data_IF_658493590343
#
_entry.id   IF_658493590343
#
_cell.length_a   1.000
_cell.length_b   1.000
_cell.length_c   1.000
_cell.angle_alpha   90.00
_cell.angle_beta   90.00
_cell.angle_gamma   90.00
#
_symmetry.space_group_name_H-M   'P 1'
#
loop_
_entity.id
_entity.type
_entity.pdbx_description
1 polymer ?
#
# COMPACT_ATOMS: atom_id res chain seq x y z
N UNK A 1 -48.86 34.07 34.46
CA UNK A 1 -48.63 34.22 33.21
C UNK A 1 -47.70 33.29 32.81
N UNK A 2 -48.49 32.02 31.84
CA UNK A 2 -47.74 31.44 31.34
C UNK A 2 -47.20 31.39 29.86
N UNK A 3 -45.90 31.41 29.34
CA UNK A 3 -45.39 31.30 28.27
C UNK A 3 -45.88 30.14 27.26
N UNK A 4 -45.76 31.16 25.89
CA UNK A 4 -45.85 29.92 24.87
C UNK A 4 -44.72 28.97 25.09
N UNK A 5 -45.32 27.59 23.94
CA UNK A 5 -44.22 26.46 24.43
C UNK A 5 -42.92 27.15 23.32
N UNK A 6 -42.99 27.98 22.89
CA UNK A 6 -41.80 28.73 22.36
C UNK A 6 -40.71 29.02 23.29
N UNK A 7 -41.35 29.90 24.16
CA UNK A 7 -40.99 30.42 25.49
C UNK A 7 -40.49 29.36 26.52
N UNK A 8 -41.38 28.36 26.56
CA UNK A 8 -41.44 27.06 27.34
C UNK A 8 -40.46 25.99 26.86
N UNK A 9 -39.19 25.65 26.51
CA UNK A 9 -38.91 24.65 26.42
C UNK A 9 -38.82 23.65 27.10
N UNK A 10 -39.87 22.37 27.19
CA UNK A 10 -39.34 21.22 28.05
C UNK A 10 -38.05 20.90 28.34
N UNK A 11 -37.61 20.82 29.42
CA UNK A 11 -36.62 20.22 29.65
C UNK A 11 -36.21 18.33 29.17
N UNK A 12 -35.21 18.04 28.13
CA UNK A 12 -35.13 16.69 27.87
C UNK A 12 -35.16 15.86 28.86
N UNK A 13 -35.91 14.69 28.81
CA UNK A 13 -35.39 13.10 29.64
C UNK A 13 -34.74 13.15 29.64
N UNK A 14 -34.05 13.13 28.67
CA UNK A 14 -32.27 12.28 28.71
C UNK A 14 -31.43 13.65 28.24
N UNK A 15 -30.13 13.56 29.09
CA UNK A 15 -29.19 15.05 28.95
C UNK A 15 -28.34 14.24 27.57
N UNK A 16 -27.58 13.72 27.58
CA UNK A 16 -26.55 13.02 26.55
C UNK A 16 -26.19 11.43 26.93
N UNK A 17 -25.51 10.83 26.31
CA UNK A 17 -24.91 9.75 26.38
C UNK A 17 -23.59 9.39 27.42
N UNK A 18 -23.45 10.91 27.66
CA UNK A 18 -22.28 10.51 28.78
C UNK A 18 -23.19 10.50 29.90
N UNK A 19 -24.20 11.23 30.06
CA UNK A 19 -24.62 11.30 31.66
C UNK A 19 -25.93 9.84 31.90
N UNK A 20 -26.23 9.62 30.76
CA UNK A 20 -27.19 8.65 30.84
C UNK A 20 -26.70 7.45 29.61
N UNK A 21 -26.08 6.77 29.35
CA UNK A 21 -25.55 5.24 28.45
C UNK A 21 -26.29 4.46 28.53
N UNK A 22 -27.03 4.02 29.17
CA UNK A 22 -28.23 3.08 28.93
C UNK A 22 -29.37 3.55 28.02
N UNK A 23 -29.46 4.90 28.14
CA UNK A 23 -30.62 5.17 27.65
C UNK A 23 -30.18 5.34 25.98
N UNK A 24 -29.23 5.07 25.75
CA UNK A 24 -28.56 4.83 24.01
C UNK A 24 -28.14 3.52 23.68
N UNK A 25 -28.28 2.87 24.75
CA UNK A 25 -27.48 1.84 24.39
C UNK A 25 -28.34 0.91 22.99
N UNK A 26 -29.62 1.00 22.81
CA UNK A 26 -29.87 0.25 21.12
C UNK A 26 -29.23 1.27 19.90
N UNK A 27 -28.78 2.27 20.58
CA UNK A 27 -27.96 2.76 19.44
C UNK A 27 -26.75 2.11 19.30
N UNK A 28 -25.99 1.73 20.02
CA UNK A 28 -24.66 1.01 19.53
C UNK A 28 -24.73 0.34 18.54
N UNK A 29 -24.04 0.77 17.37
CA UNK A 29 -24.64 0.30 15.86
C UNK A 29 -23.45 -1.49 16.33
N UNK A 30 -23.97 -2.39 15.96
CA UNK A 30 -23.45 -3.46 15.35
C UNK A 30 -22.85 -3.84 14.88
N UNK A 31 -21.81 -2.67 14.15
CA UNK A 31 -21.38 -2.98 12.66
C UNK A 31 -20.47 -4.33 12.96
N UNK A 32 -20.78 -5.46 11.83
CA UNK A 32 -19.64 -6.18 11.82
C UNK A 32 -18.83 -5.60 11.58
N UNK A 33 -17.34 -6.57 12.54
CA UNK A 33 -15.97 -5.99 12.65
C UNK A 33 -15.50 -5.89 10.53
N UNK A 34 -15.22 -5.10 10.58
CA UNK A 34 -14.95 -5.22 8.69
C UNK A 34 -13.98 -6.22 8.29
N UNK A 35 -14.05 -6.99 7.27
CA UNK A 35 -13.16 -7.63 6.69
C UNK A 35 -11.76 -6.77 6.78
N UNK A 36 -10.66 -7.34 7.35
CA UNK A 36 -9.30 -6.82 6.89
C UNK A 36 -8.93 -6.63 5.65
N UNK A 37 -9.16 -5.45 5.06
CA UNK A 37 -8.38 -5.54 2.87
C UNK A 37 -7.03 -6.48 3.76
N UNK A 38 -6.35 -7.32 2.90
CA UNK A 38 -5.28 -7.97 2.75
C UNK A 38 -4.56 -6.58 2.69
N UNK A 39 -2.91 -6.48 3.49
CA UNK A 39 -1.97 -5.69 3.45
C UNK A 39 -1.24 -5.74 2.13
N UNK A 40 -1.11 -3.99 1.85
CA UNK A 40 -0.14 -3.81 0.88
C UNK A 40 1.43 -4.37 0.70
N UNK A 41 1.71 -4.83 -0.23
CA UNK A 41 3.10 -5.36 -0.31
C UNK A 41 3.89 -4.68 0.42
N UNK A 42 4.67 -5.46 0.63
CA UNK A 42 6.58 -4.23 1.25
C UNK A 42 7.20 -4.63 -0.01
N UNK A 43 7.96 -3.42 -0.31
CA UNK A 43 8.52 -3.24 -1.86
C UNK A 43 10.30 -3.28 -1.25
N UNK A 44 11.15 -3.97 -1.37
CA UNK A 44 12.39 -3.43 -1.16
C UNK A 44 13.15 -2.29 -2.04
N UNK A 45 14.13 -1.54 -1.45
CA UNK A 45 14.37 -0.53 -2.48
C UNK A 45 15.10 -0.53 -3.63
N UNK A 46 14.82 -0.40 -5.18
CA UNK A 46 15.73 -0.58 -6.07
C UNK A 46 15.91 0.56 -6.56
N UNK A 47 16.70 0.49 -7.70
CA UNK A 47 17.20 1.63 -8.81
C UNK A 47 16.25 1.69 -9.53
N UNK A 48 15.59 2.99 -10.49
CA UNK A 48 14.49 2.34 -11.57
C UNK A 48 15.35 1.86 -13.02
N UNK A 49 15.10 1.20 -13.27
CA UNK A 49 15.70 0.50 -15.20
C UNK A 49 14.79 1.36 -16.22
N UNK A 50 15.08 1.10 -17.18
CA UNK A 50 14.87 1.71 -18.33
C UNK A 50 13.39 1.79 -18.53
N UNK A 51 12.89 -0.17 -18.05
CA UNK A 51 11.28 0.01 -18.46
C UNK A 51 10.72 0.44 -18.03
N UNK A 52 11.04 0.70 -15.98
CA UNK A 52 10.36 1.69 -14.93
C UNK A 52 10.20 2.75 -15.58
N UNK A 53 11.08 3.44 -16.19
CA UNK A 53 10.87 4.87 -16.70
C UNK A 53 9.90 5.34 -17.92
N UNK A 54 9.97 3.94 -19.00
CA UNK A 54 8.96 4.28 -19.72
C UNK A 54 7.80 3.79 -19.39
N UNK A 55 7.56 2.94 -18.61
CA UNK A 55 5.99 2.32 -18.26
C UNK A 55 5.88 4.14 -17.03
N UNK A 56 7.07 4.68 -16.17
CA UNK A 56 6.23 5.81 -15.66
C UNK A 56 6.22 6.99 -16.71
N UNK A 57 6.28 6.79 -17.66
CA UNK A 57 6.26 8.19 -18.35
C UNK A 57 5.04 7.63 -19.81
N UNK A 58 4.30 6.53 -19.79
CA UNK A 58 2.99 6.37 -20.44
C UNK A 58 1.83 6.46 -19.50
N UNK A 59 2.09 6.08 -17.94
CA UNK A 59 1.37 6.31 -17.06
C UNK A 59 0.96 7.75 -17.05
N UNK A 60 2.42 9.09 -16.98
CA UNK A 60 2.01 10.75 -16.94
C UNK A 60 1.25 10.85 -17.91
N UNK A 61 1.69 10.23 -19.20
CA UNK A 61 0.83 10.62 -20.52
C UNK A 61 -0.43 10.59 -20.80
N UNK A 62 -1.00 9.29 -19.99
CA UNK A 62 -2.23 8.34 -19.63
C UNK A 62 -3.11 9.08 -18.51
N UNK A 63 -2.49 9.66 -17.48
CA UNK A 63 -3.26 10.41 -16.62
C UNK A 63 -3.68 11.85 -16.98
N UNK A 64 -3.04 12.62 -18.35
CA UNK A 64 -3.22 13.75 -18.52
C UNK A 64 -4.08 13.66 -19.72
N UNK A 65 -4.13 12.96 -20.21
CA UNK A 65 -5.39 12.83 -21.72
C UNK A 65 -6.44 12.13 -21.14
N UNK A 66 -6.15 11.24 -19.87
CA UNK A 66 -7.37 10.85 -19.28
C UNK A 66 -8.14 12.31 -18.53
N UNK A 67 -7.29 12.59 -17.77
CA UNK A 67 -7.73 14.07 -17.34
C UNK A 67 -8.67 15.14 -17.83
N UNK A 68 -7.56 15.52 -19.27
CA UNK A 68 -8.44 15.93 -20.41
C UNK A 68 -9.85 15.54 -20.91
N UNK A 69 -9.59 14.51 -21.30
CA UNK A 69 -11.14 13.90 -21.44
C UNK A 69 -11.89 14.09 -20.83
N UNK A 70 -11.82 13.73 -19.21
CA UNK A 70 -13.04 13.69 -18.56
C UNK A 70 -13.32 15.08 -17.81
N UNK A 71 -12.63 15.88 -17.26
CA UNK A 71 -12.67 17.08 -17.39
C UNK A 71 -12.55 18.37 -18.30
N UNK A 72 -11.70 18.13 -18.97
CA UNK A 72 -11.60 18.93 -20.15
C UNK A 72 -10.36 19.90 -19.71
N UNK A 73 -9.55 20.53 -20.98
CA UNK A 73 -8.10 21.24 -21.03
C UNK A 73 -8.26 22.13 -19.70
N UNK A 74 -9.09 23.19 -19.26
CA UNK A 74 -9.20 23.56 -18.11
C UNK A 74 -9.05 23.11 -16.78
N UNK A 75 -9.49 22.17 -16.26
CA UNK A 75 -9.45 21.50 -15.81
C UNK A 75 -7.79 21.43 -14.84
N UNK A 76 -7.51 20.36 -16.45
CA UNK A 76 -5.49 20.07 -16.31
C UNK A 76 -5.00 20.95 -16.16
N UNK A 77 -5.23 22.45 -16.93
CA UNK A 77 -4.69 23.98 -16.13
C UNK A 77 -4.39 24.49 -15.28
N UNK A 78 -5.87 24.19 -14.26
CA UNK A 78 -5.84 24.86 -12.98
C UNK A 78 -5.88 23.90 -12.20
N UNK A 79 -5.86 22.58 -12.32
CA UNK A 79 -5.59 22.07 -11.48
C UNK A 79 -4.35 20.65 -11.30
N UNK A 80 -3.99 20.78 -12.33
CA UNK A 80 -3.30 19.24 -12.59
C UNK A 80 -3.97 18.09 -12.93
N UNK A 81 -3.40 16.81 -12.64
CA UNK A 81 -4.09 16.23 -13.04
C UNK A 81 -4.65 15.21 -11.84
N UNK A 82 -5.93 15.07 -12.01
CA UNK A 82 -6.79 15.05 -10.73
C UNK A 82 -7.18 13.55 -11.01
N UNK A 83 -6.72 12.35 -12.22
CA UNK A 83 -7.61 11.16 -12.26
C UNK A 83 -6.35 9.82 -11.51
N UNK A 84 -5.19 10.65 -11.30
CA UNK A 84 -4.71 9.37 -10.36
C UNK A 84 -3.19 10.32 -9.95
N UNK A 85 -2.94 10.41 -8.74
CA UNK A 85 -1.71 10.90 -7.83
C UNK A 85 -0.69 9.98 -8.38
N UNK A 86 0.58 11.47 -8.32
CA UNK A 86 1.46 10.87 -8.14
C UNK A 86 2.25 9.38 -7.22
N UNK A 87 1.69 9.54 -6.14
CA UNK A 87 1.71 8.46 -5.15
C UNK A 87 1.35 7.19 -5.82
N UNK A 88 0.05 7.23 -5.93
CA UNK A 88 -0.30 5.92 -6.57
C UNK A 88 0.57 5.34 -8.05
N UNK A 89 0.72 6.58 -9.32
CA UNK A 89 1.93 6.24 -9.96
C UNK A 89 3.08 5.93 -9.47
N UNK A 90 3.57 6.37 -9.03
CA UNK A 90 5.07 5.69 -8.20
C UNK A 90 4.69 4.06 -7.91
N UNK A 91 3.69 4.17 -6.55
CA UNK A 91 3.21 2.37 -6.57
C UNK A 91 3.55 1.44 -7.54
N UNK A 92 2.08 2.21 -8.23
CA UNK A 92 2.05 1.09 -9.61
C UNK A 92 3.30 0.67 -10.01
N UNK A 93 4.26 1.61 -10.69
CA UNK A 93 5.60 1.57 -11.07
C UNK A 93 6.68 0.48 -10.09
N UNK A 94 6.45 0.74 -8.75
CA UNK A 94 7.55 0.04 -7.97
C UNK A 94 6.90 -1.74 -7.67
N UNK A 95 5.50 -1.54 -7.61
CA UNK A 95 4.74 -2.53 -7.63
C UNK A 95 5.48 -3.56 -9.15
N UNK A 96 4.90 -2.89 -10.00
CA UNK A 96 5.59 -3.21 -11.30
C UNK A 96 7.16 -4.38 -11.56
N UNK A 97 7.45 -3.05 -11.35
CA UNK A 97 8.96 -3.97 -10.99
C UNK A 97 9.21 -4.72 -10.34
N UNK A 98 8.27 -5.03 -8.93
CA UNK A 98 8.51 -6.48 -8.04
C UNK A 98 7.49 -7.31 -8.67
N UNK A 99 7.08 -7.32 -9.65
CA UNK A 99 5.58 -8.16 -10.49
C UNK A 99 4.41 -8.63 -9.66
N UNK A 100 4.24 -7.37 -8.56
CA UNK A 100 3.03 -7.16 -7.98
C UNK A 100 1.99 -7.49 -8.22
N UNK A 101 1.37 -6.58 -9.19
CA UNK A 101 0.21 -6.60 -9.89
C UNK A 101 0.78 -6.95 -11.49
N UNK A 102 -0.50 -8.13 -11.34
CA UNK A 102 -1.07 -8.71 -12.84
C UNK A 102 -2.44 -8.63 -13.21
N UNK A 103 -3.52 -8.56 -12.37
CA UNK A 103 -4.60 -8.27 -12.31
C UNK A 103 -4.97 -6.85 -12.18
N UNK A 104 -6.12 -6.49 -12.21
CA UNK A 104 -6.97 -5.34 -11.34
C UNK A 104 -7.23 -5.66 -10.45
N UNK A 105 -7.33 -7.01 -9.59
CA UNK A 105 -7.99 -6.83 -8.25
C UNK A 105 -5.95 -7.04 -7.42
N UNK A 106 -4.87 -6.99 -7.68
CA UNK A 106 -3.76 -6.59 -7.19
C UNK A 106 -3.41 -5.19 -7.57
N UNK A 107 -4.34 -4.40 -8.51
CA UNK A 107 -3.88 -3.41 -8.72
C UNK A 107 -4.63 -2.52 -7.28
N UNK A 108 -5.87 -3.12 -7.19
CA UNK A 108 -6.99 -2.42 -6.37
C UNK A 108 -6.27 -2.53 -4.57
N UNK A 109 -5.82 -3.86 -4.56
CA UNK A 109 -4.91 -4.33 -3.29
C UNK A 109 -3.58 -3.39 -3.11
N UNK A 110 -2.83 -3.03 -4.26
CA UNK A 110 -1.76 -2.56 -4.01
C UNK A 110 -1.57 -1.30 -3.75
N UNK A 111 -2.67 -0.32 -4.81
CA UNK A 111 -2.66 0.70 -4.26
C UNK A 111 -4.14 1.36 -3.70
N UNK A 112 -4.52 0.73 -3.67
CA UNK A 112 -5.82 0.83 -2.95
C UNK A 112 -6.47 2.32 -3.60
N UNK A 113 -6.46 2.36 -4.84
CA UNK A 113 -6.83 3.79 -5.81
C UNK A 113 -8.34 3.53 -6.37
N UNK A 114 -8.68 4.82 -5.63
CA UNK A 114 -10.17 4.80 -5.62
C UNK A 114 -11.07 4.88 -6.92
N UNK A 115 -10.03 5.46 -8.34
CA UNK A 115 -10.40 4.96 -9.43
C UNK A 115 -9.73 3.60 -10.12
N UNK A 116 -10.09 2.50 -9.30
CA UNK A 116 -9.57 1.10 -10.04
C UNK A 116 -10.73 0.50 -10.39
N UNK A 117 -11.56 0.46 -9.90
CA UNK A 117 -12.87 -0.20 -10.96
C UNK A 117 -13.36 0.86 -12.30
N UNK A 118 -12.57 1.94 -12.23
CA UNK A 118 -12.83 2.81 -13.42
C UNK A 118 -12.04 2.83 -14.74
N UNK A 119 -10.93 2.58 -14.09
CA UNK A 119 -9.84 3.18 -15.24
C UNK A 119 -8.78 2.01 -14.86
N UNK A 120 -9.25 0.86 -14.23
CA UNK A 120 -7.89 -0.26 -13.57
C UNK A 120 -7.48 -0.85 -15.10
N UNK A 121 -8.73 -1.82 -15.78
CA UNK A 121 -8.13 -1.76 -17.05
C UNK A 121 -7.59 -1.44 -18.02
N UNK A 122 -7.17 -0.17 -18.42
CA UNK A 122 -6.97 0.63 -19.11
C UNK A 122 -5.24 0.43 -18.63
N UNK A 123 -5.31 0.76 -17.44
CA UNK A 123 -3.58 1.23 -16.81
C UNK A 123 -3.23 -0.48 -16.76
N UNK A 124 -3.64 -1.93 -16.17
CA UNK A 124 -3.09 -2.92 -16.53
C UNK A 124 -3.18 -3.51 -18.14
N UNK A 125 -3.98 -2.69 -19.07
CA UNK A 125 -3.26 -2.80 -20.28
C UNK A 125 -1.88 -2.48 -20.53
N UNK A 126 -1.98 -1.34 -20.27
CA UNK A 126 -0.40 -0.33 -20.41
C UNK A 126 0.48 -1.01 -19.90
N UNK A 127 0.30 -1.59 -18.75
CA UNK A 127 1.26 -2.38 -17.94
C UNK A 127 1.54 -3.86 -18.54
N UNK A 128 0.82 -4.71 -19.05
CA UNK A 128 0.94 -5.69 -19.92
C UNK A 128 1.43 -5.42 -20.94
N UNK A 129 1.23 -4.43 -21.95
CA UNK A 129 2.33 -4.13 -22.89
C UNK A 129 3.60 -3.43 -23.12
N UNK A 130 3.96 -2.81 -21.65
CA UNK A 130 5.60 -2.95 -21.65
C UNK A 130 5.82 -3.75 -20.83
N UNK A 131 5.16 -4.68 -20.36
CA UNK A 131 5.42 -6.37 -20.03
C UNK A 131 6.26 -7.25 -21.06
N UNK A 132 5.14 -7.37 -22.18
CA UNK A 132 5.55 -7.68 -23.25
C UNK A 132 6.27 -7.52 -24.29
N UNK A 133 6.96 -6.36 -24.22
CA UNK A 133 7.54 -5.92 -24.79
C UNK A 133 9.08 -5.83 -24.43
N UNK A 134 9.46 -6.01 -22.98
CA UNK A 134 10.38 -6.95 -22.17
C UNK A 134 11.03 -8.02 -22.87
N UNK A 135 9.52 -9.36 -22.77
CA UNK A 135 9.98 -10.52 -23.04
C UNK A 135 10.48 -10.66 -24.45
N UNK A 136 9.87 -9.47 -25.29
CA UNK A 136 10.31 -10.14 -26.99
C UNK A 136 11.58 -9.71 -26.83
N UNK A 137 12.17 -8.91 -26.36
CA UNK A 137 13.65 -8.56 -26.27
C UNK A 137 14.62 -9.34 -25.71
N UNK A 138 14.12 -10.44 -24.61
CA UNK A 138 14.98 -11.58 -24.19
C UNK A 138 15.41 -12.85 -25.36
N UNK A 139 13.86 -12.99 -26.43
CA UNK A 139 14.42 -14.35 -27.30
C UNK A 139 14.94 -13.73 -28.35
N UNK A 140 15.87 -12.81 -28.94
CA UNK A 140 16.43 -13.10 -30.10
C UNK A 140 18.11 -13.64 -29.62
N UNK A 141 18.88 -14.10 -28.87
CA UNK A 141 19.47 -14.75 -28.40
C UNK A 141 19.36 -16.43 -28.71
N UNK A 142 19.27 -16.64 -29.73
CA UNK A 142 19.04 -17.85 -30.55
C UNK A 142 21.05 -18.39 -29.98
N UNK A 143 20.34 -19.41 -29.31
CA UNK A 143 22.00 -20.13 -28.96
C UNK A 143 22.15 -21.01 -30.15
N UNK A 144 23.13 -20.38 -30.95
CA UNK A 144 23.81 -21.09 -31.81
C UNK A 144 24.67 -22.51 -31.13
N UNK A 145 23.90 -23.34 -31.12
CA UNK A 145 24.32 -24.78 -30.37
C UNK A 145 25.79 -24.97 -31.78
N UNK A 146 26.49 -24.26 -31.49
CA UNK A 146 28.05 -24.53 -32.22
C UNK A 146 28.23 -25.69 -31.94
N UNK A 147 28.25 -27.42 -32.88
CA UNK A 147 28.59 -28.49 -32.31
C UNK A 147 28.52 -29.58 -33.87
N UNK A 148 29.53 -29.21 -34.61
CA UNK A 148 29.36 -30.05 -35.96
C UNK A 148 30.42 -31.40 -36.21
N UNK A 149 30.18 -32.22 -36.60
CA UNK A 149 30.63 -33.38 -37.29
C UNK A 149 30.54 -35.15 -36.59
N UNK A 150 29.47 -35.86 -36.65
CA UNK A 150 29.90 -37.36 -37.43
C UNK A 150 30.40 -38.38 -36.75
N UNK A 151 29.35 -39.23 -36.48
CA UNK A 151 29.58 -40.82 -36.83
C UNK A 151 30.12 -41.41 -35.79
N UNK A 152 29.37 -42.67 -35.21
CA UNK A 152 29.80 -43.97 -34.68
C UNK A 152 28.69 -44.63 -33.63
N UNK A 153 27.87 -45.59 -34.21
CA UNK A 153 27.25 -46.90 -33.38
C UNK A 153 27.51 -47.04 -32.52
N UNK A 154 25.80 -47.41 -31.52
CA UNK A 154 26.00 -48.64 -31.03
C UNK A 154 26.61 -48.93 -29.63
N UNK A 155 25.63 -48.72 -28.60
CA UNK A 155 25.62 -49.71 -27.71
C UNK A 155 26.07 -49.92 -25.86
N UNK A 156 25.43 -48.86 -25.14
CA UNK A 156 24.99 -49.64 -23.54
C UNK A 156 24.59 -48.54 -22.36
N UNK A 157 23.53 -49.15 -21.91
CA UNK A 157 22.72 -49.26 -20.76
C UNK A 157 24.03 -48.47 -19.49
N UNK A 158 23.35 -47.69 -18.52
CA UNK A 158 21.85 -48.14 -17.76
C UNK A 158 21.50 -46.79 -17.04
N UNK A 159 20.33 -47.02 -17.38
CA UNK A 159 18.93 -46.14 -16.01
C UNK A 159 18.88 -46.40 -14.83
N UNK A 160 19.39 -46.36 -13.81
CA UNK A 160 18.86 -46.33 -12.32
C UNK A 160 17.84 -45.54 -12.20
N UNK A 161 16.44 -45.65 -11.67
CA UNK A 161 15.21 -45.10 -11.15
C UNK A 161 15.76 -44.64 -9.39
N UNK A 162 15.42 -43.17 -9.11
CA UNK A 162 15.30 -42.82 -8.17
C UNK A 162 14.56 -41.63 -7.72
N UNK A 163 13.44 -42.96 -7.45
CA UNK A 163 12.15 -41.61 -6.75
C UNK A 163 12.37 -41.15 -5.67
N UNK A 164 12.16 -39.65 -5.58
CA UNK A 164 12.07 -38.79 -4.60
C UNK A 164 10.30 -38.77 -3.90
N UNK A 165 10.44 -39.03 -2.72
CA UNK A 165 9.04 -38.89 -2.18
C UNK A 165 9.03 -37.54 -2.00
N UNK A 166 7.94 -36.77 -1.40
CA UNK A 166 7.84 -35.43 -0.28
C UNK A 166 6.93 -36.20 0.74
N UNK A 167 7.86 -35.73 1.85
CA UNK A 167 6.69 -36.35 3.02
C UNK A 167 7.15 -35.17 3.75
N UNK A 168 6.06 -34.78 4.57
CA UNK A 168 5.46 -33.62 5.65
C UNK A 168 5.98 -32.07 6.15
N UNK A 169 5.19 -31.41 5.99
CA UNK A 169 4.36 -30.69 7.17
C UNK A 169 5.38 -29.52 7.72
N UNK A 170 5.73 -28.40 7.74
CA UNK A 170 6.11 -27.08 8.21
C UNK A 170 5.26 -26.27 8.50
N UNK A 171 4.50 -25.87 9.33
CA UNK A 171 3.41 -24.38 9.70
C UNK A 171 4.43 -23.73 10.07
N UNK A 172 4.92 -22.38 9.88
CA UNK A 172 5.28 -21.36 10.85
C UNK A 172 4.87 -21.24 11.87
N UNK A 173 5.50 -21.33 12.94
CA UNK A 173 5.54 -20.49 14.59
C UNK A 173 5.74 -19.35 14.16
N UNK A 174 4.63 -18.51 14.56
CA UNK A 174 4.69 -16.94 14.41
C UNK A 174 5.64 -16.44 15.60
N UNK A 175 7.02 -16.04 15.24
CA UNK A 175 7.47 -14.95 15.91
C UNK A 175 7.11 -13.91 16.50
N UNK A 176 7.10 -14.22 18.25
CA UNK A 176 6.72 -13.09 19.04
C UNK A 176 7.31 -11.87 19.48
N UNK A 177 7.64 -11.37 18.33
CA UNK A 177 8.16 -9.90 18.39
C UNK A 177 8.68 -9.35 19.59
N UNK A 178 9.80 -9.23 20.60
CA UNK A 178 9.86 -8.61 20.82
C UNK A 178 10.42 -7.45 21.23
N UNK A 179 10.35 -6.72 22.12
CA UNK A 179 10.37 -5.54 21.85
C UNK A 179 12.12 -4.90 22.06
N UNK A 180 12.96 -3.91 21.05
CA UNK A 180 13.97 -4.25 21.30
C UNK A 180 14.44 -3.18 21.31
N UNK A 181 13.88 -2.09 22.69
CA UNK A 181 14.43 -1.17 23.90
C UNK A 181 14.15 -2.26 24.63
N UNK A 182 13.35 -2.72 25.43
CA UNK A 182 13.33 -3.25 26.60
C UNK A 182 13.28 -4.66 27.12
N UNK A 183 13.36 -5.45 25.66
CA UNK A 183 13.72 -6.75 25.86
C UNK A 183 11.64 -7.34 25.61
N UNK A 184 10.32 -6.98 25.76
CA UNK A 184 9.55 -7.94 25.94
C UNK A 184 8.61 -8.06 25.30
N UNK A 185 7.67 -9.16 25.33
CA UNK A 185 6.92 -9.12 24.53
C UNK A 185 5.87 -8.75 24.38
N UNK A 186 4.90 -8.69 23.42
CA UNK A 186 3.77 -7.78 23.20
C UNK A 186 3.22 -6.44 22.95
N UNK A 187 5.04 -5.76 22.47
CA UNK A 187 4.88 -4.41 22.27
C UNK A 187 6.06 -4.24 21.23
N UNK A 188 6.09 -3.00 20.81
CA UNK A 188 7.53 -2.62 20.19
C UNK A 188 8.22 -1.44 20.49
N UNK A 189 9.50 -1.05 20.34
CA UNK A 189 10.00 0.11 20.95
C UNK A 189 9.55 1.40 20.71
N UNK A 190 8.50 1.63 19.31
CA UNK A 190 7.82 2.85 18.92
C UNK A 190 6.48 3.26 20.17
N UNK A 191 5.35 1.68 20.74
CA UNK A 191 4.39 1.67 21.59
C UNK A 191 4.85 2.97 22.79
N UNK A 192 3.66 3.16 23.05
CA UNK A 192 3.68 4.07 24.50
C UNK A 192 3.55 3.41 25.68
N UNK A 193 3.42 2.06 25.65
CA UNK A 193 3.18 1.22 26.17
C UNK A 193 4.75 0.46 26.84
N UNK A 194 5.61 1.08 25.97
CA UNK A 194 7.19 0.51 26.57
C UNK A 194 7.29 1.57 27.56
N UNK A 195 8.40 1.07 28.53
CA UNK A 195 8.48 1.78 29.82
C UNK A 195 10.05 2.41 29.29
N UNK A 196 10.63 2.30 28.07
CA UNK A 196 11.37 2.70 27.79
C UNK A 196 11.48 4.12 26.44
N UNK A 197 10.19 4.07 26.15
CA UNK A 197 9.59 4.98 24.75
C UNK A 197 10.16 6.41 25.36
N UNK A 198 10.33 6.74 23.66
CA UNK A 198 10.98 8.17 23.39
C UNK A 198 10.50 8.90 24.39
N UNK A 199 9.20 9.50 24.80
CA UNK A 199 8.69 10.48 25.30
C UNK A 199 8.74 10.18 27.22
N UNK A 200 8.96 9.31 27.44
CA UNK A 200 9.12 9.16 29.16
C UNK A 200 10.99 8.97 29.12
N UNK A 201 11.69 9.45 28.41
CA UNK A 201 13.43 9.89 28.35
C UNK A 201 12.67 11.10 28.20
N UNK A 202 12.55 11.52 29.53
CA UNK A 202 13.31 13.18 29.78
C UNK A 202 14.21 13.56 30.16
N UNK A 203 14.86 13.72 28.67
CA UNK A 203 16.31 15.03 29.09
C UNK A 203 15.76 16.01 29.49
N UNK A 204 16.24 16.23 30.60
CA UNK A 204 16.39 17.91 31.21
C UNK A 204 17.29 18.31 30.13
N UNK A 205 16.99 19.55 29.72
CA UNK A 205 17.83 20.22 29.33
C UNK A 205 17.50 21.48 28.08
N UNK A 206 16.68 22.40 28.30
CA UNK A 206 16.25 23.42 27.38
C UNK A 206 15.98 24.42 28.24
N UNK A 207 16.87 25.27 28.83
CA UNK A 207 17.07 26.82 28.64
C UNK A 207 15.47 27.42 27.69
N UNK A 208 14.85 28.05 28.82
CA UNK A 208 13.72 29.01 28.99
C UNK A 208 14.57 30.27 28.78
N UNK A 209 14.33 30.70 27.40
CA UNK A 209 14.80 32.05 27.00
C UNK A 209 13.79 32.93 27.55
N UNK A 210 13.28 33.88 28.38
CA UNK A 210 12.43 34.87 28.78
C UNK A 210 12.13 35.59 27.24
N UNK A 211 12.08 36.71 26.42
CA UNK A 211 11.28 37.85 25.82
C UNK A 211 9.93 38.36 26.58
N UNK A 212 10.32 39.38 27.68
CA UNK A 212 9.36 40.44 27.19
C UNK A 212 9.93 41.49 28.24
N UNK A 213 9.96 42.61 27.60
CA UNK A 213 9.88 44.25 27.58
C UNK A 213 10.16 45.30 26.82
N UNK A 214 8.99 45.21 26.38
CA UNK A 214 9.04 46.60 25.19
C UNK A 214 8.34 47.46 26.15
N UNK A 215 8.58 48.83 26.39
CA UNK A 215 8.26 49.97 27.25
C UNK A 215 7.66 50.97 25.84
N UNK A 216 6.27 51.17 26.05
CA UNK A 216 5.58 52.22 25.66
C UNK A 216 5.79 53.71 26.08
N UNK A 217 6.25 54.47 25.09
CA UNK A 217 6.12 56.10 25.07
C UNK A 217 5.69 56.79 23.99
#
# INVERSE_FOLDING_TARGET
>A
MSGCPRCNIAAPATCCDIHNPSAFSSFKPHLPKPLRASPRSHLPKFTKDKYDYKLEEALLDWREDKTVSVYGWACLSDHGTVIMTSTTLNRIVDCVHHRKIQTLEDLKRETGWMNSDRYGDEVINLIQQHAALTTSLLISTSLRLRGTVLVGEETATPSSSSQFTPDSSNIPMKCRSRCSACGQEGHNARNWVCPKHASHVSTGDKENVSQLAHPCA
#
